data_IF_285081366672
#
_entry.id   IF_285081366672
#
_cell.length_a   1.000
_cell.length_b   1.000
_cell.length_c   1.000
_cell.angle_alpha   90.00
_cell.angle_beta   90.00
_cell.angle_gamma   90.00
#
_symmetry.space_group_name_H-M   'P 1'
#
loop_
_entity.id
_entity.type
_entity.pdbx_description
1 polymer ?
#
# COMPACT_ATOMS: atom_id res chain seq x y z
N UNK A 1 -3.75 23.31 28.65
CA UNK A 1 -3.03 24.11 28.26
C UNK A 1 -3.88 25.82 27.42
N UNK A 2 -3.41 26.45 28.33
CA UNK A 2 -3.68 28.37 27.28
C UNK A 2 -3.56 27.62 26.48
N UNK A 3 -4.79 28.86 25.30
CA UNK A 3 -4.35 28.99 23.68
C UNK A 3 -2.75 29.98 23.55
N UNK A 4 -2.65 30.90 24.53
CA UNK A 4 -1.17 30.97 24.40
C UNK A 4 -0.02 30.23 24.30
N UNK A 5 0.14 28.92 25.43
CA UNK A 5 1.16 28.87 25.80
C UNK A 5 1.25 27.38 24.70
N UNK A 6 0.21 26.91 24.37
CA UNK A 6 -0.32 26.36 22.99
C UNK A 6 0.45 26.74 21.43
N UNK A 7 0.51 27.75 21.20
CA UNK A 7 0.86 28.49 19.56
C UNK A 7 1.90 28.99 20.01
N UNK A 8 2.85 29.24 21.34
CA UNK A 8 3.87 29.34 21.30
C UNK A 8 5.04 27.83 21.28
N UNK A 9 4.27 26.97 21.70
CA UNK A 9 4.95 25.53 21.25
C UNK A 9 4.86 24.58 20.03
N UNK A 10 3.47 25.42 19.36
CA UNK A 10 3.06 24.92 17.82
C UNK A 10 4.50 25.79 17.18
N UNK A 11 4.76 27.08 17.17
CA UNK A 11 5.10 28.14 16.54
C UNK A 11 7.27 27.74 16.77
N UNK A 12 6.86 27.34 18.07
CA UNK A 12 8.40 26.63 17.80
C UNK A 12 8.81 25.39 17.45
N UNK A 13 7.74 24.50 17.53
CA UNK A 13 7.87 22.93 16.84
C UNK A 13 8.17 23.37 14.69
N UNK A 14 7.10 24.53 15.04
CA UNK A 14 7.16 24.45 12.89
C UNK A 14 8.19 25.61 12.75
N UNK A 15 9.22 26.15 13.74
CA UNK A 15 10.16 26.42 13.30
C UNK A 15 11.24 25.28 13.28
N UNK A 16 11.44 24.05 14.20
CA UNK A 16 12.39 23.16 14.23
C UNK A 16 12.06 22.31 13.14
N UNK A 17 10.75 22.03 12.61
CA UNK A 17 10.21 21.43 11.25
C UNK A 17 11.41 21.24 10.23
N UNK A 18 12.10 21.83 9.91
CA UNK A 18 13.39 21.62 8.85
C UNK A 18 14.66 20.32 9.57
N UNK A 19 14.38 20.95 10.63
CA UNK A 19 15.75 19.69 11.67
C UNK A 19 15.01 18.39 12.00
N UNK A 20 14.11 18.50 12.41
CA UNK A 20 13.06 17.33 12.56
C UNK A 20 13.15 16.10 11.45
N UNK A 21 12.57 16.68 9.94
CA UNK A 21 12.66 16.51 8.75
C UNK A 21 14.13 15.57 8.31
N UNK A 22 15.31 16.09 8.45
CA UNK A 22 15.98 15.43 8.55
C UNK A 22 16.90 14.26 9.33
N UNK A 23 16.27 14.60 10.63
CA UNK A 23 16.35 13.42 11.70
C UNK A 23 15.58 12.64 11.15
N UNK A 24 14.09 13.01 11.25
CA UNK A 24 13.46 11.47 10.35
C UNK A 24 13.79 10.71 9.17
N UNK A 25 14.12 11.19 8.81
CA UNK A 25 14.59 10.89 7.37
C UNK A 25 15.92 10.34 7.29
N UNK A 26 17.15 10.74 8.07
CA UNK A 26 18.48 10.31 8.01
C UNK A 26 18.14 8.36 9.09
N UNK A 27 17.10 8.78 10.42
CA UNK A 27 16.64 7.69 11.46
C UNK A 27 15.91 6.60 10.24
N UNK A 28 15.22 7.25 9.11
CA UNK A 28 14.69 6.40 8.38
C UNK A 28 15.79 5.17 7.63
N UNK A 29 16.23 6.01 6.75
CA UNK A 29 17.25 5.59 6.09
C UNK A 29 18.38 4.53 7.01
N UNK A 30 19.00 4.92 7.92
CA UNK A 30 19.58 3.89 9.33
C UNK A 30 18.84 3.04 9.20
N UNK A 31 17.46 3.02 9.37
CA UNK A 31 16.92 1.86 10.35
C UNK A 31 16.39 0.60 8.63
N UNK A 32 16.11 0.94 7.96
CA UNK A 32 15.13 0.36 6.82
C UNK A 32 16.00 0.62 5.46
N UNK A 33 16.33 -0.78 5.00
CA UNK A 33 17.03 -0.68 3.87
C UNK A 33 16.41 -0.81 2.54
N UNK A 34 14.60 -0.79 2.71
CA UNK A 34 13.79 -0.12 1.79
C UNK A 34 14.38 1.16 1.40
N UNK A 35 14.76 2.21 1.90
CA UNK A 35 14.79 3.43 1.77
C UNK A 35 16.45 3.95 1.21
N UNK A 36 17.40 2.71 1.07
CA UNK A 36 18.70 3.33 0.88
C UNK A 36 18.89 3.19 -0.37
N UNK A 37 18.47 2.79 -1.25
CA UNK A 37 18.72 2.46 -2.68
C UNK A 37 18.20 3.41 -3.38
N UNK A 38 16.94 4.08 -3.57
CA UNK A 38 16.39 4.88 -4.11
C UNK A 38 15.56 4.34 -4.93
N UNK A 39 15.49 2.30 -4.89
CA UNK A 39 14.79 2.22 -6.30
C UNK A 39 13.14 2.36 -5.93
N UNK A 40 12.65 2.31 -5.00
CA UNK A 40 10.98 2.29 -4.63
C UNK A 40 10.76 4.15 -4.29
N UNK A 41 11.63 4.79 -3.73
CA UNK A 41 11.48 5.50 -3.18
C UNK A 41 12.58 6.44 -3.33
N UNK A 42 12.54 7.98 -4.25
CA UNK A 42 13.58 8.25 -4.29
C UNK A 42 14.20 9.54 -3.21
N UNK A 43 14.76 9.90 -2.89
CA UNK A 43 15.63 10.76 -1.53
C UNK A 43 14.84 11.77 -1.22
N UNK A 44 14.37 12.42 -2.57
CA UNK A 44 13.36 13.63 -2.62
C UNK A 44 12.13 13.83 -2.38
N UNK A 45 11.33 12.77 -2.57
CA UNK A 45 10.46 11.91 -2.64
C UNK A 45 9.99 11.30 -0.82
N UNK A 46 10.89 10.79 -0.32
CA UNK A 46 10.62 10.25 1.16
C UNK A 46 10.99 11.76 2.10
N UNK A 47 11.64 12.87 1.58
CA UNK A 47 11.90 13.98 2.55
C UNK A 47 10.60 14.72 2.63
N UNK A 48 9.39 15.10 1.08
CA UNK A 48 8.77 15.43 1.03
C UNK A 48 7.32 15.10 1.85
N UNK A 49 7.41 13.74 1.69
CA UNK A 49 7.03 12.46 2.47
C UNK A 49 7.10 12.85 4.18
N UNK A 50 7.75 13.05 4.46
CA UNK A 50 7.66 13.45 5.89
C UNK A 50 7.71 14.56 6.49
N UNK A 51 8.18 15.54 5.55
CA UNK A 51 7.11 17.46 5.31
C UNK A 51 6.20 17.28 5.89
N UNK A 52 5.62 16.28 4.77
CA UNK A 52 3.92 16.67 4.46
C UNK A 52 3.23 16.30 5.75
N UNK A 53 3.88 14.95 6.09
CA UNK A 53 3.28 14.00 7.05
C UNK A 53 3.51 14.61 8.70
N UNK A 54 4.38 14.93 8.86
CA UNK A 54 5.38 16.20 9.73
C UNK A 54 4.12 17.31 10.10
N UNK A 55 4.35 18.05 8.96
CA UNK A 55 3.14 19.42 8.96
C UNK A 55 1.89 19.10 9.67
N UNK A 56 1.30 17.83 8.34
CA UNK A 56 0.08 17.35 9.34
C UNK A 56 -0.47 17.15 10.77
N UNK A 57 0.51 16.58 11.10
CA UNK A 57 0.52 16.48 13.12
C UNK A 57 0.96 17.81 13.74
N UNK A 58 1.46 18.65 12.67
CA UNK A 58 1.38 19.74 13.53
C UNK A 58 0.37 20.81 13.46
N UNK A 59 -0.27 20.58 12.59
CA UNK A 59 -1.57 21.37 11.82
C UNK A 59 -2.78 20.49 13.13
N UNK A 60 -2.87 19.62 13.40
CA UNK A 60 -3.83 18.34 14.15
C UNK A 60 -3.56 18.73 15.61
N UNK A 61 -2.15 19.04 16.17
CA UNK A 61 -2.10 19.81 17.50
C UNK A 61 -2.50 21.51 17.84
N UNK A 62 -2.22 21.99 16.95
CA UNK A 62 -3.00 23.85 16.47
C UNK A 62 -4.11 23.45 16.60
N UNK A 63 -5.12 22.52 16.36
CA UNK A 63 -6.65 23.05 16.12
C UNK A 63 -7.51 21.31 16.91
N UNK A 64 -7.03 20.96 18.30
CA UNK A 64 -7.41 20.26 18.68
C UNK A 64 -8.77 20.22 19.16
N UNK A 65 -9.81 20.62 17.89
CA UNK A 65 -11.08 20.58 18.50
C UNK A 65 -12.09 20.40 17.04
N UNK A 66 -10.96 20.49 15.65
CA UNK A 66 -11.61 20.63 14.06
C UNK A 66 -11.17 18.80 13.61
N UNK A 67 -12.30 18.38 13.04
CA UNK A 67 -11.94 17.44 12.44
C UNK A 67 -10.98 17.25 11.58
N UNK A 68 -9.68 16.09 11.58
CA UNK A 68 -8.63 16.19 10.97
C UNK A 68 -8.66 15.70 9.45
N UNK A 69 -8.04 16.45 8.45
CA UNK A 69 -8.41 16.07 7.21
C UNK A 69 -7.13 15.01 7.21
N UNK A 70 -7.53 14.21 6.66
CA UNK A 70 -6.97 12.63 6.76
C UNK A 70 -5.80 12.80 5.16
N UNK A 71 -6.44 13.59 4.03
CA UNK A 71 -5.74 13.43 2.83
C UNK A 71 -4.66 13.32 2.59
N UNK A 72 -3.60 13.71 3.41
CA UNK A 72 -2.28 13.39 3.47
C UNK A 72 -1.72 12.02 3.90
N UNK A 73 -1.91 11.65 5.16
CA UNK A 73 -1.71 9.89 5.57
C UNK A 73 -2.30 9.26 4.34
N UNK A 74 -3.72 9.19 4.12
CA UNK A 74 -4.06 8.54 2.81
C UNK A 74 -3.40 8.49 1.55
N UNK A 75 -3.30 10.01 1.46
CA UNK A 75 -2.18 9.81 -0.02
C UNK A 75 -0.87 9.16 -0.03
N UNK A 76 -0.06 9.47 1.49
CA UNK A 76 1.29 8.29 1.44
C UNK A 76 0.68 6.95 1.42
N UNK A 77 -0.23 6.40 1.87
CA UNK A 77 -0.94 5.12 2.25
C UNK A 77 -1.04 4.61 0.64
N UNK A 78 -1.46 5.33 -0.50
CA UNK A 78 -1.82 4.79 -1.87
C UNK A 78 -0.33 4.95 -2.34
N UNK A 79 -0.18 5.78 -2.15
CA UNK A 79 1.75 6.13 -2.86
C UNK A 79 2.37 4.93 -2.70
N UNK A 80 2.92 4.61 -1.54
CA UNK A 80 3.91 3.19 -1.02
C UNK A 80 3.52 1.80 -1.21
N UNK A 81 1.93 2.06 -1.72
CA UNK A 81 0.97 0.54 -2.03
C UNK A 81 1.74 0.51 -3.69
N UNK A 82 1.52 2.01 -4.03
CA UNK A 82 1.95 1.66 -5.55
C UNK A 82 3.48 0.89 -5.73
N UNK A 83 4.24 1.67 -4.78
CA UNK A 83 5.74 1.89 -4.22
C UNK A 83 6.22 0.55 -4.52
N UNK A 84 5.22 -0.56 -3.92
CA UNK A 84 5.51 -2.01 -3.21
C UNK A 84 6.17 -1.63 -2.23
N UNK A 85 6.53 -0.69 -1.11
CA UNK A 85 7.14 -0.63 0.12
C UNK A 85 5.87 -1.19 0.62
N UNK A 86 6.66 -2.07 1.95
CA UNK A 86 6.02 -3.21 2.74
C UNK A 86 5.48 -1.88 3.77
N UNK A 87 4.15 -2.08 3.83
CA UNK A 87 3.14 -1.95 4.92
C UNK A 87 4.12 -2.02 6.56
N UNK A 88 4.65 -2.70 6.95
CA UNK A 88 5.44 -2.35 8.60
C UNK A 88 6.59 -1.61 8.37
N UNK A 89 7.06 -1.30 7.37
CA UNK A 89 8.49 -0.19 6.83
C UNK A 89 8.01 0.81 6.84
N UNK A 90 6.64 1.42 6.05
CA UNK A 90 5.78 2.25 5.74
C UNK A 90 5.37 2.67 7.16
N UNK A 91 5.13 2.34 8.34
CA UNK A 91 4.31 2.28 9.73
C UNK A 91 5.23 3.10 10.38
N UNK A 92 6.77 2.09 10.18
CA UNK A 92 8.03 2.38 10.86
C UNK A 92 8.62 3.47 11.39
N UNK A 93 8.60 4.06 9.94
CA UNK A 93 9.06 5.75 9.57
C UNK A 93 7.78 6.40 10.25
N UNK A 94 6.35 6.19 10.57
CA UNK A 94 5.72 6.47 11.52
C UNK A 94 6.03 6.98 12.39
N UNK A 95 6.47 5.60 13.40
CA UNK A 95 6.85 5.57 14.81
C UNK A 95 7.88 6.49 14.90
N UNK A 96 9.08 6.27 13.87
CA UNK A 96 10.42 7.61 13.72
C UNK A 96 9.78 8.33 13.82
N UNK A 97 8.86 9.20 12.75
CA UNK A 97 8.30 10.45 13.03
C UNK A 97 7.87 10.92 14.53
N UNK A 98 7.17 10.23 14.75
CA UNK A 98 6.09 10.34 15.90
C UNK A 98 7.19 10.38 17.48
N UNK A 99 7.97 9.59 17.56
CA UNK A 99 8.91 9.58 18.47
C UNK A 99 9.77 11.03 18.65
N UNK A 100 10.67 11.53 17.15
CA UNK A 100 11.04 12.26 16.88
C UNK A 100 10.48 13.81 17.47
N UNK A 101 9.62 13.80 17.01
CA UNK A 101 8.54 15.02 17.31
C UNK A 101 8.24 15.20 19.08
N UNK A 102 7.62 13.71 19.47
CA UNK A 102 7.55 13.74 20.85
C UNK A 102 8.93 13.89 21.36
N UNK A 103 10.05 13.68 21.29
CA UNK A 103 11.13 13.98 21.66
C UNK A 103 11.43 15.48 22.14
N UNK A 104 11.31 16.31 21.36
CA UNK A 104 11.49 17.65 20.80
C UNK A 104 10.32 18.41 21.41
N UNK A 105 8.94 18.17 21.45
CA UNK A 105 8.37 18.35 22.65
C UNK A 105 8.30 18.55 24.34
N UNK A 106 8.81 17.13 24.30
CA UNK A 106 9.52 16.54 25.93
C UNK A 106 10.96 17.69 26.10
N UNK A 107 11.71 17.81 25.11
CA UNK A 107 13.07 18.51 25.66
C UNK A 107 12.97 20.22 25.38
N UNK A 108 11.75 20.33 24.71
CA UNK A 108 11.44 22.04 25.38
C UNK A 108 10.76 22.16 26.34
N UNK A 109 9.52 21.54 26.77
CA UNK A 109 8.84 21.36 27.72
C UNK A 109 9.57 21.57 29.38
N UNK A 110 11.02 20.81 29.16
CA UNK A 110 12.03 20.39 30.39
C UNK A 110 12.87 21.63 30.34
N UNK A 111 13.02 22.71 29.36
CA UNK A 111 14.18 23.63 28.99
C UNK A 111 13.02 25.06 29.43
N UNK A 112 12.05 24.80 29.71
CA UNK A 112 11.19 26.10 30.16
C UNK A 112 11.68 26.23 31.36
N UNK A 113 11.37 27.48 32.89
CA UNK A 113 11.58 27.46 33.30
C UNK A 113 10.26 27.81 34.36
N UNK A 114 9.47 27.62 33.71
CA UNK A 114 8.00 27.37 33.70
C UNK A 114 7.72 25.69 34.30
N UNK A 115 7.44 25.04 35.20
CA UNK A 115 7.29 23.66 34.97
C UNK A 115 5.85 23.53 34.30
N UNK A 116 4.73 24.04 34.65
CA UNK A 116 3.55 23.95 34.29
C UNK A 116 3.96 23.45 32.94
N UNK A 117 4.62 23.82 32.09
CA UNK A 117 4.57 23.80 30.29
C UNK A 117 4.38 21.72 30.35
N UNK A 118 5.21 21.34 31.15
CA UNK A 118 5.53 20.24 30.86
C UNK A 118 4.40 19.65 31.74
N UNK A 119 3.70 19.84 32.85
CA UNK A 119 2.53 19.29 33.64
C UNK A 119 1.44 19.94 32.08
N UNK A 120 1.16 20.56 31.36
CA UNK A 120 0.19 20.86 30.44
C UNK A 120 0.94 19.73 29.05
N UNK A 121 1.80 19.52 28.88
CA UNK A 121 2.25 18.76 27.57
C UNK A 121 1.56 17.24 28.27
N UNK A 122 2.07 17.19 29.35
CA UNK A 122 1.52 15.65 29.54
C UNK A 122 -0.17 15.65 29.71
N UNK A 123 -0.81 16.56 30.39
CA UNK A 123 -2.72 16.84 30.27
C UNK A 123 -3.18 16.24 28.70
N UNK A 124 -2.39 17.39 27.87
CA UNK A 124 -2.29 16.85 26.73
C UNK A 124 -1.84 15.79 25.45
N UNK A 125 -0.93 14.63 26.16
CA UNK A 125 -0.35 13.85 25.50
C UNK A 125 -1.59 12.74 25.28
N UNK A 126 -2.62 12.27 25.94
CA UNK A 126 -3.98 11.34 25.37
C UNK A 126 -4.31 12.07 24.16
N UNK A 127 -4.12 13.42 23.68
CA UNK A 127 -4.53 13.85 22.21
C UNK A 127 -4.18 13.24 21.55
N UNK A 128 -2.22 13.89 21.71
CA UNK A 128 -1.47 13.65 20.43
C UNK A 128 -1.13 11.99 19.95
N UNK A 129 -1.18 10.98 21.29
CA UNK A 129 -1.64 10.05 20.42
C UNK A 129 -3.12 9.50 20.09
N UNK A 130 -4.05 9.82 20.41
CA UNK A 130 -4.80 9.74 19.32
C UNK A 130 -4.85 10.61 18.11
N UNK A 131 -4.09 11.25 18.06
CA UNK A 131 -3.87 11.52 16.75
C UNK A 131 -3.23 11.02 15.54
N UNK A 132 -1.69 10.45 16.41
CA UNK A 132 -1.26 9.52 15.91
C UNK A 132 -2.06 8.11 15.72
N UNK A 133 -2.82 7.73 16.07
CA UNK A 133 -3.51 6.43 16.38
C UNK A 133 -4.18 6.81 14.90
N UNK A 134 -4.97 7.98 14.63
CA UNK A 134 -5.82 8.48 13.58
C UNK A 134 -5.05 8.08 12.53
N UNK A 135 -3.79 8.84 12.39
CA UNK A 135 -2.65 8.88 11.37
C UNK A 135 -1.97 7.52 10.83
N UNK A 136 -1.82 6.74 11.77
CA UNK A 136 -1.19 5.60 11.23
C UNK A 136 -2.67 4.73 10.55
N UNK A 137 -4.07 4.71 11.35
CA UNK A 137 -4.70 4.30 10.45
C UNK A 137 -5.12 4.58 9.03
N UNK A 138 -5.28 6.02 9.09
CA UNK A 138 -5.67 6.47 7.90
C UNK A 138 -4.27 5.78 6.77
N UNK A 139 -3.36 5.48 6.97
CA UNK A 139 -2.37 5.02 6.17
C UNK A 139 -2.04 3.64 6.04
N UNK A 140 -3.26 2.90 7.02
CA UNK A 140 -2.92 1.56 6.42
C UNK A 140 -4.29 1.45 5.96
N UNK A 141 -5.42 2.01 6.36
CA UNK A 141 -6.76 1.52 5.21
C UNK A 141 -6.43 2.24 4.04
N UNK A 142 -5.48 3.37 3.78
CA UNK A 142 -5.53 3.34 1.94
C UNK A 142 -4.27 3.00 1.51
N UNK A 143 -3.47 2.47 2.22
CA UNK A 143 -2.70 1.02 1.86
C UNK A 143 -3.03 0.07 1.41
N UNK A 144 -4.07 -0.98 2.22
CA UNK A 144 -4.83 -2.03 2.10
C UNK A 144 -5.70 -1.81 1.04
N UNK A 145 -6.41 -0.46 0.84
CA UNK A 145 -7.58 -0.22 -0.30
C UNK A 145 -7.09 -0.81 -1.41
N UNK A 146 -5.62 0.63 -1.39
CA UNK A 146 -5.04 0.33 -3.10
C UNK A 146 -4.11 -1.09 -3.16
N UNK A 147 -3.70 -1.35 -2.55
CA UNK A 147 -2.99 -3.07 -2.64
C UNK A 147 -3.93 -3.90 -2.94
N UNK A 148 -5.53 -3.58 -2.59
CA UNK A 148 -6.21 -4.66 -3.41
C UNK A 148 -7.11 -4.29 -4.81
N UNK A 149 -6.70 -2.85 -5.09
CA UNK A 149 -7.30 -2.27 -5.92
C UNK A 149 -5.85 -2.48 -7.77
N UNK A 150 -5.18 -2.71 -6.75
CA UNK A 150 -3.67 -3.19 -7.51
C UNK A 150 -3.70 -4.63 -7.59
N UNK A 151 -4.25 -5.38 -6.83
CA UNK A 151 -3.98 -7.03 -7.04
C UNK A 151 -5.64 -7.07 -8.24
N UNK A 152 -6.68 -6.53 -7.81
CA UNK A 152 -7.72 -6.78 -8.37
C UNK A 152 -7.73 -6.73 -10.10
N UNK A 153 -7.05 -5.08 -10.57
CA UNK A 153 -6.42 -4.87 -11.89
C UNK A 153 -5.32 -6.10 -12.46
N UNK A 154 -4.71 -6.01 -11.45
CA UNK A 154 -3.81 -7.37 -11.95
C UNK A 154 -4.30 -8.39 -12.82
N UNK A 155 -4.96 -9.42 -12.09
CA UNK A 155 -6.06 -10.10 -12.12
C UNK A 155 -7.02 -9.98 -13.60
N UNK A 156 -7.36 -9.06 -13.49
CA UNK A 156 -8.27 -8.54 -14.85
C UNK A 156 -7.64 -8.24 -15.87
N UNK A 157 -6.32 -7.83 -16.01
CA UNK A 157 -5.72 -7.35 -17.26
C UNK A 157 -4.99 -8.87 -17.33
N UNK A 158 -4.52 -10.07 -16.54
CA UNK A 158 -4.21 -11.14 -16.70
C UNK A 158 -5.45 -12.20 -16.98
N UNK A 159 -5.98 -12.16 -16.64
CA UNK A 159 -7.24 -12.94 -17.64
C UNK A 159 -7.89 -11.84 -19.17
N UNK A 160 -7.36 -10.95 -19.13
CA UNK A 160 -7.53 -10.55 -20.54
C UNK A 160 -6.58 -11.17 -21.63
N UNK A 161 -5.85 -11.81 -21.38
CA UNK A 161 -4.43 -11.89 -22.10
C UNK A 161 -5.21 -13.21 -22.43
N UNK A 162 -5.17 -13.90 -21.28
CA UNK A 162 -5.77 -15.17 -21.74
C UNK A 162 -7.33 -15.59 -22.23
N UNK A 163 -7.72 -14.32 -22.62
CA UNK A 163 -9.09 -14.66 -23.43
C UNK A 163 -8.14 -14.01 -24.93
N UNK A 164 -7.54 -13.65 -24.68
CA UNK A 164 -6.53 -12.65 -26.44
C UNK A 164 -5.97 -14.30 -27.00
N UNK A 165 -5.86 -14.86 -26.16
CA UNK A 165 -4.86 -16.57 -26.25
C UNK A 165 -6.25 -17.42 -27.04
N UNK A 166 -7.08 -17.93 -26.30
CA UNK A 166 -8.40 -18.33 -26.63
C UNK A 166 -9.41 -18.15 -27.65
N UNK A 167 -9.65 -16.68 -27.78
CA UNK A 167 -10.25 -16.46 -29.11
C UNK A 167 -9.25 -16.14 -30.08
N UNK A 168 -7.71 -16.12 -30.16
CA UNK A 168 -7.30 -15.94 -31.50
C UNK A 168 -6.90 -14.21 -31.68
N UNK A 169 -7.78 -13.13 -31.12
CA UNK A 169 -8.42 -12.44 -31.48
C UNK A 169 -6.64 -11.22 -30.91
N UNK A 170 -6.79 -10.43 -32.05
CA UNK A 170 -5.84 -9.11 -31.75
C UNK A 170 -6.34 -8.22 -31.61
N UNK A 171 -6.07 -7.77 -30.10
CA UNK A 171 -6.68 -6.71 -29.58
C UNK A 171 -5.81 -5.24 -29.96
N UNK A 172 -6.13 -3.96 -29.58
CA UNK A 172 -5.47 -3.64 -29.30
C UNK A 172 -3.81 -2.93 -28.57
N UNK A 173 -3.82 -3.91 -27.60
CA UNK A 173 -2.96 -3.90 -26.96
C UNK A 173 -2.06 -4.91 -27.08
N UNK A 174 -2.49 -6.26 -27.75
CA UNK A 174 -1.49 -7.25 -27.78
C UNK A 174 -2.06 -7.83 -28.79
N UNK A 175 -1.67 -9.20 -29.66
CA UNK A 175 -1.62 -10.33 -30.41
C UNK A 175 -1.14 -11.62 -29.78
N UNK A 176 -1.84 -12.25 -30.05
CA UNK A 176 -1.90 -14.05 -29.26
C UNK A 176 -0.73 -14.61 -28.72
N UNK A 177 0.60 -14.31 -29.82
CA UNK A 177 2.10 -14.33 -29.69
C UNK A 177 2.22 -13.48 -28.30
N UNK A 178 1.94 -12.29 -28.32
CA UNK A 178 2.81 -11.25 -27.32
C UNK A 178 1.97 -11.65 -26.01
N UNK A 179 0.46 -12.06 -26.00
CA UNK A 179 -0.35 -12.38 -24.78
C UNK A 179 0.24 -13.48 -24.07
N UNK A 180 0.84 -14.22 -24.77
CA UNK A 180 1.35 -15.64 -24.54
C UNK A 180 2.36 -15.09 -23.85
N UNK A 181 3.36 -14.34 -24.39
CA UNK A 181 5.05 -14.03 -23.89
C UNK A 181 4.60 -13.09 -22.49
N UNK A 182 3.93 -12.20 -22.33
CA UNK A 182 3.08 -11.45 -21.23
C UNK A 182 3.01 -12.49 -19.93
N UNK A 183 2.00 -13.41 -20.63
CA UNK A 183 1.51 -14.55 -19.37
C UNK A 183 2.91 -15.12 -19.23
N UNK A 184 3.94 -15.59 -19.48
CA UNK A 184 5.25 -15.83 -18.96
C UNK A 184 5.48 -17.47 -19.87
N UNK A 185 4.83 -17.54 -21.13
CA UNK A 185 4.90 -19.18 -22.04
C UNK A 185 5.69 -18.27 -22.61
N UNK A 186 6.59 -19.80 -22.81
CA UNK A 186 7.44 -19.76 -24.21
C UNK A 186 6.80 -19.70 -25.31
N UNK A 187 7.70 -18.97 -26.30
CA UNK A 187 6.78 -18.98 -28.19
C UNK A 187 6.66 -20.36 -28.74
N UNK A 188 7.10 -21.20 -28.10
CA UNK A 188 6.92 -22.91 -28.84
C UNK A 188 6.29 -23.92 -28.00
N UNK A 189 5.09 -23.16 -27.18
CA UNK A 189 5.09 -24.17 -26.02
C UNK A 189 3.81 -24.48 -26.51
N UNK A 190 3.50 -26.31 -26.11
CA UNK A 190 1.82 -26.42 -26.52
C UNK A 190 1.08 -26.12 -24.99
N UNK A 191 -0.02 -25.57 -25.20
CA UNK A 191 -0.71 -24.99 -24.71
C UNK A 191 -1.83 -25.68 -24.03
N UNK A 192 -2.48 -26.59 -22.96
CA UNK A 192 -3.34 -27.16 -22.83
C UNK A 192 -4.39 -26.60 -22.32
N UNK A 193 -5.75 -26.13 -22.52
CA UNK A 193 -7.00 -25.82 -22.21
C UNK A 193 -7.98 -26.89 -21.40
N UNK A 194 -8.05 -26.60 -19.80
CA UNK A 194 -8.73 -27.12 -19.23
C UNK A 194 -9.71 -26.49 -18.60
N UNK A 195 -11.31 -26.74 -18.94
CA UNK A 195 -12.55 -26.06 -18.73
C UNK A 195 -12.99 -26.54 -16.91
N UNK A 196 -13.26 -26.19 -15.95
CA UNK A 196 -13.80 -26.52 -15.01
C UNK A 196 -15.37 -25.68 -14.33
N UNK A 197 -16.17 -26.45 -14.42
CA UNK A 197 -17.85 -25.65 -13.88
C UNK A 197 -17.80 -25.70 -12.93
N UNK A 198 -18.39 -24.90 -12.14
CA UNK A 198 -19.06 -24.60 -10.53
C UNK A 198 -20.55 -24.53 -10.89
N UNK A 199 -20.93 -25.28 -9.47
CA UNK A 199 -22.59 -25.30 -9.74
C UNK A 199 -22.71 -23.91 -8.79
N UNK A 200 -21.64 -23.68 -8.15
CA UNK A 200 -22.15 -22.14 -6.93
C UNK A 200 -21.48 -20.77 -7.27
N UNK A 201 -22.44 -19.96 -7.25
CA UNK A 201 -21.83 -18.20 -7.82
C UNK A 201 -20.60 -17.69 -6.60
N UNK A 202 -19.82 -17.52 -7.49
CA UNK A 202 -18.67 -17.15 -7.13
C UNK A 202 -17.63 -17.96 -5.92
N UNK A 203 -17.96 -19.25 -6.32
CA UNK A 203 -17.04 -20.75 -5.79
C UNK A 203 -15.75 -20.71 -7.26
N UNK A 204 -14.83 -20.61 -6.72
CA UNK A 204 -13.58 -21.52 -7.02
C UNK A 204 -13.78 -22.61 -8.04
N UNK A 205 -13.85 -23.21 -8.88
CA UNK A 205 -13.93 -24.67 -9.34
C UNK A 205 -12.84 -25.55 -9.32
N UNK A 206 -11.90 -24.98 -9.16
CA UNK A 206 -10.56 -25.72 -8.77
C UNK A 206 -9.71 -25.18 -7.50
N UNK A 207 -10.23 -24.94 -6.34
CA UNK A 207 -9.42 -24.19 -5.36
C UNK A 207 -7.74 -24.72 -5.58
N UNK A 208 -7.38 -23.36 -5.26
CA UNK A 208 -5.82 -23.29 -5.19
C UNK A 208 -4.91 -24.18 -6.20
N UNK A 209 -5.71 -24.49 -7.58
CA UNK A 209 -4.51 -25.14 -8.19
C UNK A 209 -4.17 -24.29 -8.87
N UNK A 210 -3.53 -23.54 -9.05
CA UNK A 210 -3.26 -22.12 -9.41
C UNK A 210 -1.58 -22.38 -8.85
N UNK A 211 -1.42 -22.55 -7.65
CA UNK A 211 -0.78 -22.97 -6.54
C UNK A 211 -0.32 -24.40 -7.10
N UNK A 212 -0.69 -25.07 -6.71
CA UNK A 212 -0.27 -26.43 -7.15
C UNK A 212 0.55 -26.66 -8.78
N UNK A 213 0.05 -25.94 -9.33
CA UNK A 213 0.87 -26.22 -11.17
C UNK A 213 1.80 -25.33 -10.75
N UNK A 214 2.32 -23.90 -9.95
CA UNK A 214 3.23 -23.57 -10.03
C UNK A 214 4.27 -24.38 -9.26
N UNK A 215 3.92 -24.72 -8.01
CA UNK A 215 4.65 -25.73 -6.97
C UNK A 215 5.39 -26.94 -8.23
N UNK A 216 4.57 -27.62 -9.21
CA UNK A 216 5.26 -28.22 -9.99
C UNK A 216 6.08 -27.29 -11.32
N UNK A 217 6.36 -26.18 -11.44
CA UNK A 217 6.98 -25.22 -12.25
C UNK A 217 6.08 -25.02 -13.12
N UNK A 218 4.66 -25.45 -13.57
CA UNK A 218 3.57 -25.28 -14.51
C UNK A 218 3.28 -23.85 -14.94
N UNK A 219 3.78 -22.84 -15.56
CA UNK A 219 3.27 -21.46 -16.06
C UNK A 219 1.53 -21.67 -15.95
N UNK A 220 0.74 -21.18 -15.65
CA UNK A 220 -0.38 -20.73 -16.04
C UNK A 220 -1.35 -19.87 -15.65
N UNK A 221 -2.58 -19.45 -16.38
CA UNK A 221 -3.19 -18.26 -17.21
C UNK A 221 -4.79 -19.04 -16.19
N UNK A 222 -5.38 -18.13 -15.67
CA UNK A 222 -6.94 -18.15 -15.11
C UNK A 222 -7.77 -17.20 -15.76
N UNK A 223 -9.01 -17.71 -16.14
CA UNK A 223 -10.34 -16.66 -16.12
C UNK A 223 -11.05 -17.23 -15.51
N UNK A 224 -12.35 -16.32 -14.67
CA UNK A 224 -13.60 -16.80 -14.80
C UNK A 224 -14.67 -16.23 -15.61
N UNK A 225 -15.17 -16.80 -16.42
CA UNK A 225 -15.84 -16.43 -17.49
C UNK A 225 -17.28 -16.25 -17.02
N UNK A 226 -18.10 -15.35 -17.19
CA UNK A 226 -19.79 -14.99 -16.45
C UNK A 226 -20.70 -16.21 -16.83
N UNK A 227 -21.51 -16.61 -16.26
CA UNK A 227 -22.20 -17.82 -16.81
C UNK A 227 -22.88 -17.20 -17.84
N UNK A 228 -23.06 -18.09 -18.91
CA UNK A 228 -24.00 -18.03 -19.81
C UNK A 228 -24.86 -18.69 -19.60
N UNK A 229 -25.95 -17.13 -19.27
CA UNK A 229 -27.50 -17.55 -19.10
C UNK A 229 -28.23 -18.08 -20.60
N UNK A 230 -27.94 -19.54 -20.67
CA UNK A 230 -28.58 -20.11 -21.52
C UNK A 230 -29.50 -21.13 -21.11
N UNK A 231 -30.56 -21.22 -20.70
CA UNK A 231 -31.70 -21.73 -19.49
C UNK A 231 -31.17 -22.97 -18.56
N UNK A 232 -31.07 -22.90 -17.09
CA UNK A 232 -31.33 -22.92 -16.24
C UNK A 232 -29.81 -24.15 -15.87
N UNK A 233 -28.96 -23.51 -15.48
CA UNK A 233 -27.76 -23.51 -14.56
C UNK A 233 -26.56 -22.33 -14.48
N UNK A 234 -26.59 -22.20 -13.75
CA UNK A 234 -25.84 -20.74 -13.45
C UNK A 234 -24.01 -21.35 -13.40
N UNK A 235 -23.76 -22.02 -14.46
CA UNK A 235 -22.10 -22.58 -15.17
C UNK A 235 -20.98 -21.04 -14.94
N UNK A 236 -20.39 -21.17 -13.96
CA UNK A 236 -19.01 -20.42 -14.32
C UNK A 236 -17.98 -21.15 -14.93
N UNK A 237 -17.08 -20.71 -15.82
CA UNK A 237 -16.13 -21.76 -16.40
C UNK A 237 -14.88 -20.76 -16.10
N UNK A 238 -13.66 -21.70 -15.33
CA UNK A 238 -12.40 -21.80 -15.67
C UNK A 238 -11.72 -22.32 -16.90
N UNK A 239 -11.35 -21.46 -17.59
CA UNK A 239 -10.36 -21.85 -18.26
C UNK A 239 -8.83 -21.68 -17.96
N UNK A 240 -7.81 -22.86 -17.75
CA UNK A 240 -6.52 -23.10 -17.38
C UNK A 240 -5.73 -23.44 -18.79
N UNK A 241 -4.74 -22.41 -18.93
CA UNK A 241 -3.69 -22.93 -19.55
C UNK A 241 -2.53 -23.58 -19.42
N UNK A 242 -2.56 -24.83 -19.56
CA UNK A 242 -1.25 -25.80 -18.75
C UNK A 242 -0.25 -25.84 -19.75
N UNK A 243 0.96 -25.79 -19.68
CA UNK A 243 2.29 -26.51 -20.30
C UNK A 243 1.97 -27.90 -19.92
N UNK A 244 2.06 -28.50 -21.10
CA UNK A 244 2.32 -30.28 -20.76
C UNK A 244 3.75 -29.84 -20.61
N UNK A 245 4.15 -30.94 -19.74
CA UNK A 245 5.73 -31.83 -19.88
C UNK A 245 6.24 -32.10 -21.01
N UNK A 246 7.35 -31.99 -21.50
CA UNK A 246 7.89 -32.48 -22.31
C UNK A 246 8.31 -33.99 -21.95
N UNK A 247 7.42 -34.92 -22.10
CA UNK A 247 8.20 -36.37 -21.43
C UNK A 247 9.89 -36.57 -22.46
N UNK A 248 10.83 -36.38 -21.96
CA UNK A 248 12.02 -36.85 -22.34
C UNK A 248 12.74 -37.41 -21.45
#
# INVERSE_FOLDING_TARGET
>A
MSPADRDEGIAWVEHQLPGLIEKVYARSVETLPVYQDEKHVSTGELRRSIEDNLRFLVRALRHPGEPLDLAVPEQTGRRRAHQGVPLPEVLQVYRIGFGILWGALVERASQSPRTEVLTRLLDTSTRIWAVAEEHATAVTEAYRATTAEILISQEHRRAALVEVLLTGHVSKDAGPWEAASLLGFPADADLVVVAAQTNEVAAESLPGIARRLAEQGCVSGWRLTPALQDSASCATWQALLVRARSTS
#
